data_IF_076073794394
#
_entry.id   IF_076073794394
#
_cell.length_a   1.000
_cell.length_b   1.000
_cell.length_c   1.000
_cell.angle_alpha   90.00
_cell.angle_beta   90.00
_cell.angle_gamma   90.00
#
_symmetry.space_group_name_H-M   'P 1'
#
loop_
_entity.id
_entity.type
_entity.pdbx_description
1 polymer ?
#
# COMPACT_ATOMS: atom_id res chain seq x y z
N UNK A 1 1.83 2.90 -22.01
CA UNK A 1 2.78 3.26 -21.04
C UNK A 1 2.02 4.13 -19.53
N UNK A 2 1.23 2.97 -18.49
CA UNK A 2 0.44 4.37 -17.35
C UNK A 2 1.97 4.66 -16.61
N UNK A 3 1.99 6.26 -16.80
CA UNK A 3 2.72 7.15 -15.80
C UNK A 3 2.54 6.79 -14.97
N UNK A 4 3.40 6.69 -14.00
CA UNK A 4 3.33 6.84 -12.30
C UNK A 4 2.55 8.24 -11.85
N UNK A 5 1.57 8.47 -11.29
CA UNK A 5 0.66 9.25 -10.30
C UNK A 5 1.73 10.30 -9.81
N UNK A 6 1.57 11.49 -9.24
CA UNK A 6 2.27 11.91 -9.31
C UNK A 6 2.65 11.82 -7.78
N UNK A 7 1.57 11.25 -6.56
CA UNK A 7 2.06 10.72 -5.39
C UNK A 7 3.12 9.56 -4.94
N UNK A 8 3.04 8.95 -6.06
CA UNK A 8 3.85 7.51 -6.84
C UNK A 8 5.12 8.73 -6.89
N UNK A 9 5.47 9.11 -7.99
CA UNK A 9 6.18 9.52 -8.31
C UNK A 9 6.58 10.24 -6.68
N UNK A 10 6.57 10.95 -6.42
CA UNK A 10 6.94 11.37 -5.19
C UNK A 10 7.88 10.71 -4.47
N UNK A 11 6.85 9.02 -3.53
CA UNK A 11 7.13 8.06 -2.72
C UNK A 11 8.97 7.44 -3.59
N UNK A 12 8.97 7.56 -4.93
CA UNK A 12 9.80 6.91 -5.39
C UNK A 12 10.88 7.95 -5.74
N UNK A 13 10.92 8.97 -5.46
CA UNK A 13 12.33 10.34 -5.50
C UNK A 13 12.45 9.47 -3.95
N UNK A 14 11.95 9.27 -2.77
CA UNK A 14 12.50 8.82 -1.40
C UNK A 14 12.32 7.45 -1.05
N UNK A 15 12.97 6.90 -1.94
CA UNK A 15 12.78 5.31 -2.01
C UNK A 15 13.78 4.51 -0.65
N UNK A 16 14.41 5.55 -0.25
CA UNK A 16 15.37 4.85 0.60
C UNK A 16 14.15 4.80 2.27
N UNK A 17 12.94 5.40 1.82
CA UNK A 17 11.81 4.97 3.09
C UNK A 17 11.17 4.30 2.69
N UNK A 18 11.47 3.60 1.72
CA UNK A 18 10.12 2.51 1.16
C UNK A 18 11.16 1.55 1.56
N UNK A 19 11.67 0.80 2.50
CA UNK A 19 12.30 0.07 3.00
C UNK A 19 11.76 -0.66 3.90
N UNK A 20 11.10 -1.47 4.14
CA UNK A 20 10.72 -2.55 5.58
C UNK A 20 10.13 -3.93 5.04
N UNK A 21 10.34 -4.36 6.42
CA UNK A 21 10.18 -6.07 6.24
C UNK A 21 8.81 -6.69 5.86
N UNK A 22 7.90 -5.51 6.28
CA UNK A 22 6.26 -6.15 6.39
C UNK A 22 5.86 -5.12 5.65
N UNK A 23 5.12 -4.55 4.64
CA UNK A 23 4.58 -3.02 3.88
C UNK A 23 3.27 -3.42 3.87
N UNK A 24 2.50 -2.12 4.58
CA UNK A 24 1.21 -2.74 3.75
C UNK A 24 0.87 -1.37 2.80
N UNK A 25 0.39 -1.53 2.03
CA UNK A 25 0.13 -0.46 0.41
C UNK A 25 -1.39 -0.23 0.27
N UNK A 26 -2.23 1.27 1.26
CA UNK A 26 -4.07 1.07 1.02
C UNK A 26 -4.16 2.22 0.04
N UNK A 27 -4.87 2.28 -0.74
CA UNK A 27 -5.89 2.27 -1.45
C UNK A 27 -5.11 2.99 -3.11
N UNK A 28 -4.13 1.98 -3.20
CA UNK A 28 -2.99 2.23 -3.93
C UNK A 28 -3.89 2.52 -5.69
N UNK A 29 -3.29 2.84 -6.57
CA UNK A 29 -3.72 2.93 -7.92
C UNK A 29 -3.20 2.07 -8.98
N UNK A 30 -3.67 1.90 -10.68
CA UNK A 30 -3.11 1.29 -11.17
C UNK A 30 -1.78 1.98 -12.14
N UNK A 31 -0.99 2.18 -11.23
CA UNK A 31 0.15 3.30 -12.23
C UNK A 31 1.60 2.49 -12.01
N UNK A 32 1.65 0.91 -11.37
CA UNK A 32 2.99 0.40 -11.57
C UNK A 32 3.93 0.78 -10.45
N UNK A 33 3.43 1.68 -8.90
CA UNK A 33 4.29 1.91 -8.33
C UNK A 33 4.07 0.53 -7.29
N UNK A 34 3.18 -0.49 -7.55
CA UNK A 34 3.55 -1.82 -6.67
C UNK A 34 4.17 -2.49 -7.21
N UNK A 35 4.95 -2.89 -8.06
CA UNK A 35 5.75 -3.43 -9.54
C UNK A 35 7.13 -3.42 -8.97
N UNK A 36 7.66 -1.42 -8.86
CA UNK A 36 8.74 -0.95 -8.38
C UNK A 36 8.92 -1.05 -6.89
N UNK A 37 8.22 -0.96 -6.27
CA UNK A 37 8.25 -0.81 -4.65
C UNK A 37 8.44 -2.63 -4.31
N UNK A 38 8.03 -3.70 -4.99
CA UNK A 38 8.84 -4.93 -4.78
C UNK A 38 9.81 -5.41 -5.54
N UNK A 39 10.67 -4.26 -6.80
CA UNK A 39 12.11 -4.26 -6.97
C UNK A 39 12.67 -4.05 -6.18
N UNK A 40 11.95 -3.11 -5.50
CA UNK A 40 13.38 -1.87 -4.11
C UNK A 40 13.15 -2.61 -3.09
N UNK A 41 11.99 -3.97 -2.97
CA UNK A 41 12.06 -5.14 -1.50
C UNK A 41 11.83 -6.56 -2.01
N UNK A 42 13.25 -6.61 -2.51
CA UNK A 42 12.82 -7.92 -3.20
C UNK A 42 12.62 -9.29 -1.93
N UNK A 43 13.17 -8.82 -0.86
CA UNK A 43 12.97 -9.83 0.09
C UNK A 43 11.82 -9.67 1.70
N UNK A 44 10.81 -8.64 0.83
CA UNK A 44 9.95 -8.23 1.76
C UNK A 44 8.24 -8.10 1.32
N UNK A 45 7.55 -8.54 2.88
CA UNK A 45 6.11 -9.26 2.31
C UNK A 45 5.42 -8.27 1.86
N UNK A 46 5.23 -7.54 0.43
CA UNK A 46 4.17 -6.54 0.26
C UNK A 46 2.76 -7.48 0.34
N UNK A 47 2.00 -6.32 0.75
CA UNK A 47 0.86 -6.79 0.84
C UNK A 47 0.19 -5.38 0.28
N UNK A 48 -1.26 -5.40 -0.35
CA UNK A 48 -1.86 -4.39 -1.05
C UNK A 48 -3.44 -4.24 -0.50
N UNK A 49 -3.65 -3.24 -0.05
CA UNK A 49 -5.12 -3.05 0.37
C UNK A 49 -5.87 -2.20 -0.31
N UNK A 50 -7.29 -2.77 -0.62
CA UNK A 50 -8.01 -1.43 -1.33
C UNK A 50 -9.52 -2.04 -1.55
N UNK A 51 -10.01 -0.89 -0.82
CA UNK A 51 -11.97 -0.78 -0.89
C UNK A 51 -11.90 -0.98 -3.05
N UNK A 52 -11.37 -0.43 -3.32
CA UNK A 52 -11.65 -0.22 -5.01
C UNK A 52 -11.39 -1.66 -5.43
N UNK A 53 -12.56 -2.38 -6.02
CA UNK A 53 -12.29 -3.44 -6.70
C UNK A 53 -11.47 -3.73 -7.93
N UNK A 54 -11.78 -2.74 -8.30
CA UNK A 54 -10.74 -2.79 -9.82
C UNK A 54 -9.62 -2.70 -9.51
N UNK A 55 -9.07 -2.10 -9.00
CA UNK A 55 -7.76 -1.88 -8.47
C UNK A 55 -7.44 -2.96 -8.08
N UNK A 56 -8.03 -3.67 -6.96
CA UNK A 56 -7.62 -4.74 -6.34
C UNK A 56 -7.26 -6.22 -7.36
N UNK A 57 -8.43 -6.09 -8.47
CA UNK A 57 -8.42 -7.24 -9.37
C UNK A 57 -7.44 -7.08 -10.33
N UNK A 58 -7.04 -5.39 -10.49
CA UNK A 58 -5.50 -5.85 -11.59
C UNK A 58 -5.12 -5.99 -10.29
N UNK A 59 -4.63 -5.45 -9.17
CA UNK A 59 -3.47 -5.88 -8.59
C UNK A 59 -2.74 -6.91 -8.31
N UNK A 60 -3.83 -8.23 -7.99
CA UNK A 60 -3.92 -9.63 -8.14
C UNK A 60 -3.25 -10.50 -9.19
N UNK A 61 -2.58 -9.69 -9.91
CA UNK A 61 -1.91 -9.95 -11.38
C UNK A 61 -0.50 -9.31 -11.34
N UNK A 62 -0.09 -8.88 -10.07
CA UNK A 62 1.43 -8.61 -9.86
C UNK A 62 1.75 -9.73 -8.68
N UNK A 63 2.79 -10.73 -9.52
CA UNK A 63 3.93 -11.70 -8.64
C UNK A 63 3.99 -10.95 -7.52
N UNK A 64 4.01 -12.05 -6.39
CA UNK A 64 5.02 -11.60 -5.36
C UNK A 64 4.24 -10.36 -4.62
N UNK A 65 2.56 -10.11 -4.78
CA UNK A 65 2.26 -8.68 -3.57
C UNK A 65 1.34 -10.10 -3.78
N UNK A 66 0.45 -9.82 -1.99
CA UNK A 66 -0.79 -9.92 -1.56
C UNK A 66 -1.42 -9.35 -1.46
N UNK A 67 -2.44 -9.40 -2.18
CA UNK A 67 -3.63 -8.31 -2.49
C UNK A 67 -5.56 -8.52 -2.18
N UNK A 68 -5.29 -7.62 -1.36
CA UNK A 68 -6.73 -8.00 -0.31
C UNK A 68 -8.04 -6.99 -0.70
N UNK A 69 -9.01 -7.08 -1.25
CA UNK A 69 -10.45 -6.21 -1.29
C UNK A 69 -11.16 -6.83 -0.23
N UNK A 70 -11.46 -5.35 0.47
CA UNK A 70 -12.55 -6.01 1.94
C UNK A 70 -12.54 -4.48 2.39
N UNK A 71 -13.37 -4.47 3.42
CA UNK A 71 -13.51 -3.03 4.40
C UNK A 71 -12.75 -3.54 5.33
N UNK A 72 -12.04 -4.46 6.02
CA UNK A 72 -11.25 -4.67 7.01
C UNK A 72 -9.93 -5.38 6.32
N UNK A 73 -8.92 -4.58 7.01
CA UNK A 73 -7.25 -5.28 7.32
C UNK A 73 -7.68 -6.39 8.14
N UNK A 74 -7.14 -7.88 7.21
CA UNK A 74 -6.94 -8.77 8.48
C UNK A 74 -5.35 -9.49 8.95
N UNK A 75 -4.56 -9.32 8.22
CA UNK A 75 -2.82 -8.81 7.82
C UNK A 75 -2.52 -8.33 9.51
N UNK A 76 -1.76 -8.93 9.87
CA UNK A 76 -1.34 -7.95 11.24
C UNK A 76 0.29 -7.77 11.03
N UNK A 77 1.12 -6.55 11.61
CA UNK A 77 2.03 -6.50 11.64
C UNK A 77 3.01 -5.99 10.66
N UNK A 78 2.87 -4.71 10.66
CA UNK A 78 3.09 -4.09 9.64
C UNK A 78 3.99 -2.98 9.70
N UNK A 79 5.60 -2.66 9.61
CA UNK A 79 6.81 -1.72 9.87
C UNK A 79 6.35 -0.44 8.61
N UNK A 80 5.48 -0.66 7.92
CA UNK A 80 5.49 0.56 6.89
C UNK A 80 4.31 0.25 6.70
N UNK A 81 3.48 1.36 6.15
CA UNK A 81 2.36 1.58 5.29
C UNK A 81 2.37 2.76 4.45
N UNK A 82 2.45 2.60 3.78
CA UNK A 82 1.61 3.61 2.72
C UNK A 82 0.64 3.68 1.82
N UNK A 83 0.01 4.89 2.40
CA UNK A 83 -1.37 5.15 2.68
C UNK A 83 -1.81 6.52 1.61
N UNK A 84 -2.49 5.69 0.09
CA UNK A 84 -2.80 7.01 -0.85
C UNK A 84 -4.08 7.54 -0.17
N UNK A 85 -4.11 9.02 0.32
CA UNK A 85 -5.01 9.50 1.03
C UNK A 85 -6.42 9.76 -0.07
N UNK A 86 -7.55 9.35 0.14
CA UNK A 86 -8.49 9.25 -0.25
C UNK A 86 -9.28 10.53 -0.39
N UNK A 87 -10.66 10.81 -1.45
CA UNK A 87 -10.95 12.29 -1.55
C UNK A 87 -11.88 12.63 -0.11
N UNK A 88 -12.56 11.79 0.13
CA UNK A 88 -13.75 11.52 1.02
C UNK A 88 -12.86 11.01 2.78
N UNK A 89 -13.49 12.54 3.71
CA UNK A 89 -13.23 12.15 4.86
C UNK A 89 -12.96 11.39 5.76
N UNK A 90 -14.85 10.78 5.70
CA UNK A 90 -15.40 10.06 5.99
C UNK A 90 -14.31 8.41 6.06
N UNK A 91 -13.74 8.08 4.60
CA UNK A 91 -13.46 7.15 4.38
C UNK A 91 -12.17 7.40 4.70
N UNK A 92 -11.07 8.73 4.93
CA UNK A 92 -10.09 8.54 5.14
C UNK A 92 -10.14 7.76 7.07
N UNK A 93 -11.12 8.37 7.67
CA UNK A 93 -10.81 8.29 8.98
C UNK A 93 -11.52 6.47 9.24
N UNK A 94 -12.15 5.94 8.50
CA UNK A 94 -12.36 4.36 8.39
C UNK A 94 -10.81 3.72 7.96
N UNK A 95 -10.59 3.64 7.10
CA UNK A 95 -8.97 3.79 6.46
C UNK A 95 -7.99 3.27 7.79
N UNK A 96 -7.76 4.80 8.63
CA UNK A 96 -6.98 5.17 9.78
C UNK A 96 -7.12 3.97 10.97
N UNK A 97 -8.10 3.78 10.96
CA UNK A 97 -8.74 3.20 12.22
C UNK A 97 -8.37 1.21 11.74
N UNK A 98 -8.54 1.08 10.56
CA UNK A 98 -8.20 -0.34 10.25
C UNK A 98 -7.18 -0.27 10.19
N UNK A 99 -5.97 1.03 9.72
CA UNK A 99 -4.61 0.75 9.99
C UNK A 99 -3.85 0.88 10.96
N UNK A 100 -4.80 1.24 11.97
CA UNK A 100 -4.21 1.37 13.36
C UNK A 100 -4.07 0.34 14.29
N UNK A 101 -5.14 -0.83 13.11
CA UNK A 101 -5.48 -2.01 14.18
C UNK A 101 -4.08 -3.22 13.88
N UNK A 102 -3.97 -3.36 12.60
CA UNK A 102 -2.91 -3.91 12.31
C UNK A 102 -1.07 -3.40 12.13
N UNK A 103 -0.87 -1.95 12.28
CA UNK A 103 0.23 -1.93 12.68
C UNK A 103 1.06 -2.11 13.70
N UNK A 104 2.98 -2.13 13.62
CA UNK A 104 3.12 -2.15 14.92
C UNK A 104 3.54 -1.20 15.68
N UNK A 105 3.72 -0.85 16.80
CA UNK A 105 3.63 0.48 17.64
C UNK A 105 4.92 1.42 16.96
N UNK A 106 6.03 1.01 16.63
CA UNK A 106 7.16 1.65 15.63
C UNK A 106 6.66 2.02 14.39
N UNK A 107 5.57 1.51 13.58
CA UNK A 107 5.78 1.59 12.20
C UNK A 107 5.90 2.97 12.34
N UNK A 108 6.13 2.78 10.59
CA UNK A 108 6.22 4.24 9.87
C UNK A 108 4.69 4.32 8.87
N UNK A 109 3.68 5.54 8.38
CA UNK A 109 2.86 5.90 7.82
C UNK A 109 3.66 6.73 7.35
N UNK A 110 3.65 6.60 5.68
CA UNK A 110 3.59 7.57 4.51
C UNK A 110 2.52 7.79 3.75
#
# INVERSE_FOLDING_TARGET
MSALTNPSSLLLRNSENLKADSILVVNFVQDGFLSQLQQLNPNSKISAFSYNHANGEFAKNIKGIDVCVSHEITAKHFDLVIYYYPKAKPEALMTLDNIRAVINPDAELL
#
